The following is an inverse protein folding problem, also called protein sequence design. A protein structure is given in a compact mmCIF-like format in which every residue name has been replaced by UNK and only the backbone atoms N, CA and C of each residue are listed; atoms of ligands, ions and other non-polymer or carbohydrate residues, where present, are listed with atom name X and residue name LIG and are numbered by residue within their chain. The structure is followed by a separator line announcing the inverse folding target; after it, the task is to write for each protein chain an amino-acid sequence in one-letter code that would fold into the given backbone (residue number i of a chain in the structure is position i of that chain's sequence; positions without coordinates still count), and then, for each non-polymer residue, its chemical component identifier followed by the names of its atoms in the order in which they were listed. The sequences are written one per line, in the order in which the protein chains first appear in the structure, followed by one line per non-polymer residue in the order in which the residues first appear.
data_IF_988305155675
#
_entry.id   IF_988305155675
#
_cell.length_a   1.000
_cell.length_b   1.000
_cell.length_c   1.000
_cell.angle_alpha   90.00
_cell.angle_beta   90.00
_cell.angle_gamma   90.00
#
_symmetry.space_group_name_H-M   'P 1'
#
loop_
_entity.id
_entity.type
_entity.pdbx_description
1 polymer ?
#
# COMPACT_ATOMS: atom_id res chain seq x y z
N UNK A 1 -30.48 10.98 -8.57
CA UNK A 1 -29.61 10.96 -9.47
C UNK A 1 -28.73 12.18 -9.74
N UNK A 2 -27.20 11.50 -9.43
CA UNK A 2 -26.46 11.95 -9.07
C UNK A 2 -25.47 11.57 -10.54
N UNK A 3 -24.83 12.99 -11.29
CA UNK A 3 -24.53 12.96 -12.26
C UNK A 3 -23.04 12.97 -11.86
N UNK A 4 -22.12 11.97 -12.43
CA UNK A 4 -20.84 11.96 -12.70
C UNK A 4 -19.86 12.36 -13.47
N UNK A 5 -19.62 13.57 -12.83
CA UNK A 5 -18.54 14.86 -13.74
C UNK A 5 -17.15 14.81 -13.45
N UNK A 6 -16.80 13.33 -13.81
CA UNK A 6 -15.02 14.00 -14.02
C UNK A 6 -14.44 12.09 -14.38
N UNK A 7 -13.60 11.86 -15.10
CA UNK A 7 -12.82 11.18 -15.18
C UNK A 7 -14.08 9.47 -15.27
N UNK A 8 -14.18 8.63 -17.00
CA UNK A 8 -15.23 7.34 -16.51
C UNK A 8 -14.78 6.33 -15.68
N UNK A 9 -12.96 6.26 -15.05
CA UNK A 9 -12.63 5.53 -14.46
C UNK A 9 -13.34 5.63 -12.84
N UNK A 10 -13.66 6.61 -12.19
CA UNK A 10 -13.42 6.80 -10.84
C UNK A 10 -15.04 6.28 -10.41
N UNK A 11 -15.59 6.20 -11.53
CA UNK A 11 -17.24 5.41 -11.04
C UNK A 11 -17.78 3.92 -11.32
N UNK A 12 -15.98 3.20 -11.36
CA UNK A 12 -15.95 1.77 -11.47
C UNK A 12 -16.57 0.90 -10.36
N UNK A 13 -17.30 0.21 -10.03
CA UNK A 13 -17.45 -0.69 -8.82
C UNK A 13 -16.34 -1.05 -7.83
N UNK A 14 -15.02 -0.94 -8.07
CA UNK A 14 -13.75 -2.21 -7.58
C UNK A 14 -13.02 -1.02 -7.24
N UNK A 15 -13.41 0.21 -7.20
CA UNK A 15 -12.19 1.40 -6.64
C UNK A 15 -11.57 1.44 -5.08
N UNK A 16 -10.60 1.66 -5.08
CA UNK A 16 -9.33 1.68 -4.35
C UNK A 16 -8.88 2.90 -3.70
N UNK A 17 -8.66 3.62 -2.69
CA UNK A 17 -8.74 2.71 -1.19
C UNK A 17 -10.46 2.47 -0.82
N UNK A 18 -10.18 1.73 0.18
CA UNK A 18 -11.67 1.01 0.94
C UNK A 18 -11.31 0.94 2.33
N UNK A 19 -12.08 1.15 3.38
CA UNK A 19 -12.44 0.97 4.52
C UNK A 19 -12.46 -0.41 5.13
N UNK A 20 -11.17 -0.97 5.94
CA UNK A 20 -11.40 -2.79 5.77
C UNK A 20 -11.70 -3.12 7.30
N UNK A 21 -13.74 -3.19 7.10
CA UNK A 21 -13.96 -3.38 8.27
C UNK A 21 -13.75 -5.03 8.67
N UNK A 22 -13.00 -4.99 9.85
CA UNK A 22 -12.14 -6.36 10.23
C UNK A 22 -12.93 -7.26 10.77
N UNK A 23 -14.38 -6.90 11.10
CA UNK A 23 -15.42 -7.67 11.40
C UNK A 23 -16.41 -8.46 10.36
N UNK A 24 -16.68 -7.60 9.55
CA UNK A 24 -16.73 -7.95 8.34
C UNK A 24 -15.77 -8.91 6.93
N UNK A 25 -14.71 -8.80 7.43
CA UNK A 25 -13.51 -9.72 6.79
C UNK A 25 -13.63 -11.17 6.88
N UNK A 26 -14.21 -12.00 5.86
CA UNK A 26 -14.33 -13.40 5.70
C UNK A 26 -12.61 -14.17 6.24
N UNK A 27 -12.82 -15.02 7.06
CA UNK A 27 -11.53 -15.94 7.16
C UNK A 27 -11.90 -16.88 5.65
N UNK A 28 -10.52 -17.01 5.34
CA UNK A 28 -10.77 -17.92 4.07
C UNK A 28 -9.38 -19.05 4.31
N UNK A 29 -9.75 -19.79 4.72
CA UNK A 29 -8.82 -21.34 4.64
C UNK A 29 -8.13 -21.67 3.94
N UNK A 30 -8.13 -21.53 2.69
CA UNK A 30 -7.59 -22.00 1.20
C UNK A 30 -6.69 -20.41 0.98
N UNK A 31 -6.71 -19.72 1.37
CA UNK A 31 -5.35 -18.60 1.06
C UNK A 31 -4.59 -19.03 1.93
N UNK A 32 -3.02 -19.43 1.43
CA UNK A 32 -1.65 -19.61 1.76
C UNK A 32 -0.96 -19.09 2.40
N UNK A 33 -0.20 -18.91 2.99
CA UNK A 33 1.36 -18.08 3.37
C UNK A 33 1.57 -17.31 2.16
N UNK A 34 2.12 -15.88 2.56
CA UNK A 34 2.64 -15.13 1.08
C UNK A 34 4.32 -15.53 1.28
N UNK A 35 4.38 -15.74 -0.09
CA UNK A 35 6.10 -16.22 -0.04
C UNK A 35 6.46 -14.77 -0.74
N UNK A 36 7.55 -13.69 -0.37
CA UNK A 36 7.95 -12.82 -0.28
C UNK A 36 9.50 -12.90 -0.43
N UNK A 37 10.49 -12.55 -1.52
CA UNK A 37 12.04 -12.53 -1.22
C UNK A 37 11.85 -10.92 -2.41
N UNK A 38 12.94 -10.91 -1.50
CA UNK A 38 12.99 -9.48 -2.22
C UNK A 38 15.14 -9.46 -2.24
N UNK A 39 15.57 -9.27 -2.96
CA UNK A 39 17.11 -8.76 -3.46
C UNK A 39 17.45 -7.64 -3.22
N UNK A 40 18.18 -7.16 -2.01
CA UNK A 40 18.73 -5.47 -2.01
C UNK A 40 19.52 -5.32 -2.98
N UNK A 41 20.12 -6.19 -4.27
CA UNK A 41 20.82 -6.02 -5.23
C UNK A 41 20.25 -5.42 -6.79
N UNK A 42 18.73 -5.48 -6.28
CA UNK A 42 18.13 -5.34 -7.18
C UNK A 42 17.27 -3.69 -7.18
N UNK A 43 17.38 -3.06 -6.03
CA UNK A 43 17.03 -1.47 -5.65
C UNK A 43 17.87 -0.92 -6.88
N UNK A 44 17.71 0.25 -7.59
CA UNK A 44 17.88 1.11 -8.62
C UNK A 44 18.26 2.35 -8.29
N UNK A 45 17.34 3.15 -7.51
CA UNK A 45 17.18 4.58 -7.69
C UNK A 45 16.34 5.32 -6.59
N UNK A 46 15.96 6.05 -6.19
CA UNK A 46 15.12 7.03 -5.32
C UNK A 46 14.74 8.02 -6.43
N UNK A 47 13.42 8.61 -7.12
CA UNK A 47 12.85 9.40 -7.70
C UNK A 47 11.73 10.18 -7.21
N UNK A 48 11.87 11.53 -7.27
CA UNK A 48 10.60 11.91 -6.79
C UNK A 48 9.97 12.68 -8.56
N UNK A 49 8.84 12.01 -8.40
CA UNK A 49 7.82 11.86 -9.48
C UNK A 49 6.50 12.84 -9.25
N UNK A 50 7.20 14.05 -8.58
CA UNK A 50 6.07 15.38 -8.27
C UNK A 50 4.93 15.01 -7.43
N UNK A 51 4.82 14.18 -6.92
CA UNK A 51 3.44 13.67 -6.66
C UNK A 51 3.81 12.98 -5.16
N UNK A 52 5.12 11.67 -5.32
CA UNK A 52 5.31 10.79 -4.38
C UNK A 52 7.13 10.69 -4.78
N UNK A 53 7.73 9.97 -4.16
CA UNK A 53 8.70 9.29 -4.11
C UNK A 53 9.12 7.87 -4.63
N UNK A 54 9.17 7.47 -5.63
CA UNK A 54 9.73 5.98 -5.98
C UNK A 54 10.67 5.44 -5.59
N UNK A 55 10.75 4.36 -5.15
CA UNK A 55 12.00 3.72 -4.92
C UNK A 55 11.85 2.37 -6.30
N UNK A 56 12.98 2.03 -6.98
CA UNK A 56 12.68 1.79 -8.48
C UNK A 56 13.56 0.33 -8.20
N UNK A 57 13.24 -0.55 -8.76
CA UNK A 57 13.99 -2.34 -8.74
C UNK A 57 14.11 -2.71 -10.07
N UNK A 58 15.15 -3.67 -10.26
CA UNK A 58 15.17 -4.63 -11.41
C UNK A 58 14.23 -5.19 -11.33
N UNK A 59 13.30 -5.52 -12.38
CA UNK A 59 12.08 -6.38 -13.13
C UNK A 59 12.45 -7.64 -13.86
N UNK A 60 13.66 -7.34 -14.25
CA UNK A 60 14.37 -8.46 -15.49
C UNK A 60 14.31 -9.73 -15.62
N UNK A 61 14.01 -9.61 -14.02
CA UNK A 61 14.42 -11.28 -13.43
C UNK A 61 13.61 -11.38 -12.35
N UNK A 62 13.58 -12.96 -11.57
CA UNK A 62 12.74 -13.63 -10.28
C UNK A 62 13.70 -12.75 -9.36
N UNK A 63 14.42 -12.13 -8.74
CA UNK A 63 14.98 -11.74 -7.72
C UNK A 63 14.12 -11.12 -6.84
N UNK A 64 13.30 -10.34 -7.37
CA UNK A 64 12.69 -9.37 -6.04
C UNK A 64 11.16 -9.97 -6.48
N UNK A 65 10.47 -10.76 -5.94
CA UNK A 65 9.04 -11.58 -6.32
C UNK A 65 8.59 -11.43 -4.99
N UNK A 66 7.18 -11.31 -5.32
CA UNK A 66 5.70 -11.79 -4.32
C UNK A 66 4.86 -13.03 -5.24
N UNK A 67 4.50 -13.76 -4.55
CA UNK A 67 3.76 -15.09 -4.58
C UNK A 67 3.23 -15.85 -3.90
N UNK A 68 2.32 -16.69 -3.79
CA UNK A 68 1.41 -17.25 -2.91
C UNK A 68 0.61 -16.72 -2.76
N UNK A 69 -0.37 -16.90 -1.02
CA UNK A 69 -1.45 -16.45 -0.70
C UNK A 69 -2.25 -16.38 -1.74
N UNK A 70 -3.11 -15.16 -2.13
CA UNK A 70 -4.25 -14.62 -3.05
C UNK A 70 -3.72 -14.75 -4.86
N UNK A 71 -2.33 -14.79 -4.65
CA UNK A 71 -1.77 -14.63 -6.09
C UNK A 71 -1.92 -15.74 -6.89
N UNK A 72 -2.68 -15.42 -8.35
CA UNK A 72 -2.29 -17.18 -8.91
C UNK A 72 -1.05 -16.96 -10.13
N UNK A 73 0.21 -16.14 -9.66
CA UNK A 73 1.38 -15.59 -10.71
C UNK A 73 2.72 -15.63 -9.55
N UNK A 74 3.65 -15.68 -9.96
CA UNK A 74 4.87 -14.63 -9.54
C UNK A 74 4.80 -13.34 -10.15
N UNK A 75 4.48 -12.35 -8.79
CA UNK A 75 4.64 -10.95 -9.33
C UNK A 75 5.91 -9.81 -9.21
N UNK A 76 6.90 -9.69 -10.05
CA UNK A 76 8.06 -8.99 -9.70
C UNK A 76 7.71 -7.56 -9.45
N UNK A 77 9.20 -7.82 -7.95
CA UNK A 77 9.05 -6.13 -7.34
C UNK A 77 9.36 -5.21 -8.56
N UNK A 78 8.52 -3.97 -9.14
CA UNK A 78 8.91 -2.94 -9.95
C UNK A 78 9.41 -1.87 -9.51
N UNK A 79 8.77 -0.90 -8.41
CA UNK A 79 8.20 -0.01 -7.23
C UNK A 79 8.21 -0.45 -5.86
N UNK A 80 8.24 0.66 -5.27
CA UNK A 80 7.57 1.07 -4.16
C UNK A 80 7.27 2.68 -3.67
N UNK A 81 6.42 3.31 -3.07
CA UNK A 81 6.50 4.41 -3.07
C UNK A 81 5.38 4.61 -1.53
N UNK A 82 5.63 5.33 -0.83
CA UNK A 82 4.56 5.98 0.46
C UNK A 82 3.35 6.64 0.20
N UNK A 83 2.04 6.66 1.06
CA UNK A 83 1.34 7.97 0.98
C UNK A 83 1.36 8.67 2.49
N UNK A 84 1.58 9.72 2.38
CA UNK A 84 1.25 10.47 3.94
C UNK A 84 0.46 11.22 3.83
N UNK A 85 -0.08 12.48 4.89
CA UNK A 85 -0.97 12.86 5.40
C UNK A 85 0.03 14.38 6.02
N UNK A 86 -0.89 15.41 6.88
CA UNK A 86 -0.09 16.71 6.70
C UNK A 86 -0.31 16.18 8.30
N UNK A 87 -0.49 15.36 9.64
CA UNK A 87 -0.12 14.87 10.47
C UNK A 87 0.25 13.86 11.01
N UNK A 88 0.63 13.11 11.85
CA UNK A 88 0.99 11.97 12.48
C UNK A 88 -0.05 11.50 12.57
N UNK A 89 -1.29 11.50 12.40
CA UNK A 89 -2.47 11.05 12.54
C UNK A 89 -2.97 10.53 11.40
N UNK A 90 -2.75 10.88 10.52
CA UNK A 90 -3.36 10.61 9.02
C UNK A 90 -2.39 10.31 7.60
N UNK A 91 -2.46 9.45 6.63
CA UNK A 91 -1.60 9.18 5.30
C UNK A 91 -2.05 8.10 4.93
N UNK A 92 -2.23 6.76 5.59
CA UNK A 92 -2.98 5.99 5.57
C UNK A 92 -3.50 6.30 4.09
N UNK A 93 -3.73 5.22 3.01
CA UNK A 93 -4.65 5.45 1.74
C UNK A 93 -6.01 4.46 2.61
N UNK A 94 -5.54 3.46 2.80
CA UNK A 94 -6.65 2.17 3.33
C UNK A 94 -6.79 2.56 5.10
N UNK A 95 -8.12 2.14 5.93
CA UNK A 95 -8.05 2.64 6.74
C UNK A 95 -9.09 0.90 7.03
N UNK A 96 -8.56 1.04 8.39
CA UNK A 96 -8.74 -0.10 9.81
C UNK A 96 -9.85 -0.06 10.69
N UNK A 97 -10.74 -0.31 10.80
CA UNK A 97 -12.14 0.35 11.75
C UNK A 97 -11.58 1.55 11.74
N UNK A 98 -11.50 2.27 10.68
CA UNK A 98 -11.63 3.94 11.08
C UNK A 98 -10.77 4.57 11.32
N UNK A 99 -9.43 3.44 11.53
CA UNK A 99 -8.10 4.24 11.90
C UNK A 99 -7.01 4.51 10.55
N UNK A 100 -6.12 5.18 11.08
CA UNK A 100 -5.44 5.84 9.65
C UNK A 100 -3.97 5.33 10.04
N UNK A 101 -2.34 5.21 9.65
CA UNK A 101 -1.41 4.81 10.40
C UNK A 101 -0.28 5.63 9.15
N UNK A 102 0.72 5.75 10.19
CA UNK A 102 1.69 6.69 9.36
C UNK A 102 3.14 6.12 8.57
N UNK A 103 3.46 5.57 8.31
CA UNK A 103 4.04 3.97 7.87
C UNK A 103 5.48 3.65 8.67
N UNK A 104 7.02 3.51 8.23
CA UNK A 104 7.94 3.32 8.76
C UNK A 104 9.19 3.18 7.80
N UNK A 105 10.57 4.05 8.32
CA UNK A 105 12.17 3.16 8.28
C UNK A 105 13.40 3.96 8.76
N UNK A 106 14.23 3.97 9.41
CA UNK A 106 15.53 3.77 10.07
C UNK A 106 16.62 4.22 8.50
N UNK A 107 17.38 5.19 8.77
CA UNK A 107 18.62 5.81 7.83
C UNK A 107 19.25 4.95 8.05
N UNK A 108 20.39 4.69 6.47
CA UNK A 108 20.84 4.70 6.07
C UNK A 108 21.90 5.12 4.48
N UNK A 109 22.99 5.28 4.06
CA UNK A 109 23.35 5.88 3.05
C UNK A 109 23.64 4.87 2.45
N UNK A 110 23.10 5.51 1.14
CA UNK A 110 22.07 4.18 -0.23
C UNK A 110 23.18 3.94 -1.10
N UNK A 111 23.80 2.60 -0.31
CA UNK A 111 24.50 1.66 -1.34
C UNK A 111 23.77 0.54 -1.73
N UNK A 112 22.46 0.16 -0.79
CA UNK A 112 21.46 -0.64 -1.23
C UNK A 112 20.15 -0.66 -0.50
N UNK A 113 18.73 -0.91 -0.93
CA UNK A 113 17.92 -0.99 -0.31
C UNK A 113 17.27 -2.46 0.07
N UNK A 114 17.36 -2.57 1.15
CA UNK A 114 16.70 -3.73 2.02
C UNK A 114 15.08 -3.87 2.13
N UNK A 115 14.18 -3.86 1.25
CA UNK A 115 12.73 -4.22 1.22
C UNK A 115 11.88 -4.82 2.23
N UNK A 116 12.96 -5.66 2.39
CA UNK A 116 12.16 -7.09 3.46
C UNK A 116 12.60 -6.28 5.06
N UNK A 117 13.46 -5.16 5.01
CA UNK A 117 13.25 -4.50 6.43
C UNK A 117 12.06 -3.92 6.80
N UNK A 118 11.30 -3.66 6.03
CA UNK A 118 9.94 -2.74 5.96
C UNK A 118 8.32 -3.81 6.05
N UNK A 119 9.17 -4.99 5.93
CA UNK A 119 7.76 -6.12 6.44
C UNK A 119 8.00 -6.39 8.13
N UNK A 120 6.53 -6.78 8.30
CA UNK A 120 5.90 -6.89 9.66
C UNK A 120 6.75 -8.57 9.54
N UNK A 121 7.05 -8.58 10.86
CA UNK A 121 6.97 -10.22 11.68
C UNK A 121 6.44 -11.01 11.27
N UNK A 122 4.85 -10.86 11.62
CA UNK A 122 3.68 -11.69 11.12
C UNK A 122 3.28 -10.92 9.51
N UNK A 123 3.00 -11.65 8.58
CA UNK A 123 2.18 -11.84 7.48
C UNK A 123 1.32 -12.49 6.75
N UNK A 124 0.18 -11.89 7.85
CA UNK A 124 -1.12 -12.07 8.20
C UNK A 124 -1.71 -10.79 7.21
N UNK A 125 -2.65 -11.50 6.38
CA UNK A 125 -2.96 -10.36 5.33
C UNK A 125 -4.70 -10.64 5.39
N UNK A 126 -5.16 -9.21 4.62
CA UNK A 126 -6.34 -8.96 4.33
C UNK A 126 -6.39 -8.86 2.70
N UNK A 127 -7.13 -9.18 1.84
CA UNK A 127 -7.06 -9.53 0.41
C UNK A 127 -8.50 -9.06 -0.01
N UNK A 128 -8.18 -8.32 -1.41
CA UNK A 128 -10.01 -7.68 -2.12
C UNK A 128 -9.75 -7.85 -3.35
N UNK A 129 -10.21 -7.56 -4.75
CA UNK A 129 -9.62 -7.13 -6.08
C UNK A 129 -9.94 -5.60 -5.86
N UNK A 130 -9.03 -4.71 -6.38
CA UNK A 130 -9.45 -3.24 -6.63
C UNK A 130 -9.06 -2.94 -7.73
N UNK A 131 -8.01 -0.78 -7.42
CA UNK A 131 -7.81 -0.35 -8.58
C UNK A 131 -6.61 -0.06 -8.07
N UNK A 132 -6.48 0.60 -8.96
CA UNK A 132 -5.07 1.92 -8.47
C UNK A 132 -5.49 2.78 -8.17
N UNK A 133 -4.70 3.58 -7.02
CA UNK A 133 -5.13 4.58 -6.27
C UNK A 133 -4.80 5.94 -6.52
N UNK A 134 -3.70 6.10 -7.87
CA UNK A 134 -3.41 6.94 -8.38
C UNK A 134 -4.25 6.83 -10.06
N UNK A 135 -4.12 8.11 -10.65
CA UNK A 135 -4.47 7.83 -12.28
C UNK A 135 -3.79 6.83 -12.89
N UNK A 136 -4.05 6.45 -13.54
CA UNK A 136 -5.58 6.17 -14.32
C UNK A 136 -6.60 5.27 -13.61
N UNK A 137 -6.38 4.77 -12.31
CA UNK A 137 -7.45 4.42 -11.36
C UNK A 137 -7.89 2.88 -12.00
N UNK A 138 -7.12 2.13 -12.58
CA UNK A 138 -7.70 0.91 -13.26
C UNK A 138 -7.75 -0.37 -12.71
N UNK A 139 -8.96 -0.89 -12.53
CA UNK A 139 -9.14 -2.32 -11.81
C UNK A 139 -8.42 -3.54 -12.29
N UNK A 140 -7.46 -3.73 -12.15
CA UNK A 140 -6.61 -4.62 -12.19
C UNK A 140 -5.66 -4.96 -11.07
N UNK A 141 -6.07 -4.40 -9.55
CA UNK A 141 -4.72 -4.50 -8.83
C UNK A 141 -5.90 -6.41 -7.63
N UNK A 142 -5.21 -7.02 -7.50
CA UNK A 142 -5.13 -7.88 -6.19
C UNK A 142 -4.46 -6.99 -5.10
N UNK A 143 -5.37 -7.02 -4.69
CA UNK A 143 -4.47 -6.18 -2.85
C UNK A 143 -4.13 -7.43 -1.86
N UNK A 144 -3.06 -6.92 -1.21
CA UNK A 144 -2.43 -7.84 0.11
C UNK A 144 -2.53 -6.87 0.87
N UNK A 145 -2.92 -6.63 2.29
CA UNK A 145 -2.51 -5.61 3.18
C UNK A 145 -2.25 -6.43 4.60
N UNK A 146 -0.85 -5.95 4.62
CA UNK A 146 -0.76 -6.80 5.84
C UNK A 146 -1.19 -6.66 7.55
N UNK A 147 -2.14 -6.62 7.81
CA UNK A 147 -2.12 -6.45 9.20
C UNK A 147 -1.68 -6.01 9.86
N UNK A 148 -0.45 -6.03 10.22
CA UNK A 148 0.57 -5.23 11.41
C UNK A 148 0.94 -4.09 10.90
N UNK A 149 1.05 -3.38 11.01
CA UNK A 149 1.53 -1.90 10.29
C UNK A 149 2.90 -1.52 11.10
N UNK A 150 4.03 -1.03 9.90
CA UNK A 150 5.14 -0.86 10.55
C UNK A 150 4.52 0.95 10.86
N UNK A 151 5.71 0.82 11.81
CA UNK A 151 6.05 2.25 12.32
C UNK A 151 6.52 3.90 11.89
N UNK A 152 6.65 4.84 11.84
CA UNK A 152 7.50 5.39 11.41
C UNK A 152 7.79 6.87 12.34
N UNK A 153 8.67 7.38 12.75
CA UNK A 153 9.27 8.25 13.53
C UNK A 153 8.27 10.05 13.17
N UNK A 154 7.99 10.98 14.08
CA UNK A 154 7.55 11.98 13.28
C UNK A 154 8.62 12.92 12.26
N UNK A 155 9.57 12.51 12.83
CA UNK A 155 11.11 12.90 12.02
C UNK A 155 10.90 12.40 10.52
N UNK A 156 11.15 11.31 10.10
CA UNK A 156 11.54 10.65 9.15
C UNK A 156 10.20 11.04 8.35
N UNK A 157 8.95 11.44 9.11
CA UNK A 157 7.25 11.74 8.13
C UNK A 157 7.67 13.58 7.63
N UNK A 158 8.32 14.06 8.67
CA UNK A 158 8.66 15.31 8.18
C UNK A 158 9.76 15.62 7.11
N UNK A 159 10.23 14.47 7.07
CA UNK A 159 11.14 14.58 5.60
C UNK A 159 10.56 14.51 4.38
N UNK A 160 9.35 13.29 4.55
CA UNK A 160 8.39 13.13 3.00
C UNK A 160 7.87 14.30 3.03
N UNK A 161 7.19 14.73 4.26
CA UNK A 161 6.28 16.66 3.94
C UNK A 161 7.45 17.77 3.12
N UNK A 162 8.90 17.66 3.54
CA UNK A 162 9.28 18.23 2.88
C UNK A 162 10.13 18.10 1.76
N UNK A 163 9.35 17.14 0.72
CA UNK A 163 9.59 16.85 -0.40
C UNK A 163 8.82 17.97 -1.59
N UNK A 164 9.13 18.49 -2.51
CA UNK A 164 8.60 19.05 -3.56
C UNK A 164 8.06 18.67 -4.91
N UNK A 165 7.00 19.15 -5.01
CA UNK A 165 6.47 18.96 -6.26
C UNK A 165 7.29 19.50 -7.41
N UNK A 166 6.78 19.34 -9.21
CA UNK A 166 7.80 20.23 -10.13
C UNK A 166 7.13 21.56 -10.05
N UNK A 167 6.28 22.05 -9.45
CA UNK A 167 5.70 23.68 -9.03
C UNK A 167 6.65 23.77 -7.75
N UNK A 168 7.53 23.46 -7.30
CA UNK A 168 8.40 23.80 -5.80
C UNK A 168 7.44 23.72 -4.69
N UNK A 169 6.31 23.48 -4.92
CA UNK A 169 5.55 23.37 -3.73
C UNK A 169 5.54 21.62 -2.74
N UNK A 170 5.44 22.32 -1.51
CA UNK A 170 5.62 20.77 -0.60
C UNK A 170 4.75 19.97 -0.77
N UNK A 171 5.08 18.80 -0.79
CA UNK A 171 3.97 17.58 -0.49
C UNK A 171 3.17 17.51 0.50
N UNK A 172 2.65 17.78 1.46
CA UNK A 172 2.64 17.86 2.38
C UNK A 172 1.32 16.56 2.67
N UNK A 173 0.55 16.15 1.38
CA UNK A 173 -0.52 15.17 1.91
C UNK A 173 -0.33 14.78 0.27
N UNK A 174 -0.68 13.22 0.20
CA UNK A 174 -0.32 12.35 -1.32
C UNK A 174 -1.87 11.21 -1.15
N UNK A 175 -2.63 10.88 -0.33
CA UNK A 175 -3.79 9.87 0.04
C UNK A 175 -4.92 10.26 -0.81
N UNK A 176 -5.31 9.15 -1.20
CA UNK A 176 -6.34 9.16 -1.79
C UNK A 176 -7.78 8.76 -0.79
N UNK A 177 -9.18 9.69 -0.70
CA UNK A 177 -10.23 9.50 0.11
C UNK A 177 -10.93 8.82 -0.58
N UNK A 178 -11.22 7.70 0.53
CA UNK A 178 -11.91 5.93 0.66
C UNK A 178 -13.43 6.34 -0.63
N UNK A 179 -12.99 5.18 -0.92
CA UNK A 179 -14.21 4.77 -2.11
C UNK A 179 -15.26 3.68 -1.79
N UNK A 180 -16.42 3.69 -1.83
CA UNK A 180 -17.20 2.63 -1.59
C UNK A 180 -16.85 1.25 -1.73
N UNK A 181 -16.95 0.30 -0.49
CA UNK A 181 -16.89 -0.87 -0.68
C UNK A 181 -17.73 -1.90 -1.87
N UNK A 182 -18.93 -1.23 -1.90
CA UNK A 182 -20.18 -1.65 -2.77
C UNK A 182 -20.66 -3.29 -2.65
N UNK A 183 -20.68 -4.26 -3.86
CA UNK A 183 -20.19 -5.29 -2.89
C UNK A 183 -18.89 -6.47 -3.43
N UNK A 184 -18.17 -6.00 -2.56
CA UNK A 184 -17.13 -6.43 -2.72
C UNK A 184 -16.36 -7.22 -1.02
N UNK A 185 -15.97 -8.50 -1.21
CA UNK A 185 -16.11 -9.38 0.01
C UNK A 185 -14.46 -9.06 0.44
N UNK A 186 -13.86 -8.64 1.65
CA UNK A 186 -12.52 -8.41 2.02
C UNK A 186 -12.44 -10.35 2.83
N UNK A 187 -11.40 -10.49 2.30
CA UNK A 187 -11.02 -11.98 2.79
C UNK A 187 -9.74 -11.86 3.85
N UNK A 188 -9.65 -12.60 4.89
CA UNK A 188 -8.71 -12.75 5.54
C UNK A 188 -7.84 -13.88 5.52
N UNK A 189 -6.31 -13.93 5.67
CA UNK A 189 -5.83 -15.16 6.34
C UNK A 189 -5.67 -15.77 6.98
N UNK A 190 -6.01 -15.15 8.85
CA UNK A 190 -6.28 -15.88 10.04
C UNK A 190 -7.31 -15.38 10.18
N UNK A 191 -7.91 -16.36 11.00
CA UNK A 191 -9.12 -16.25 11.98
C UNK A 191 -9.21 -15.23 12.70
N UNK A 192 -10.34 -14.14 12.72
CA UNK A 192 -10.50 -13.19 13.76
C UNK A 192 -9.78 -13.14 15.27
N UNK A 193 -8.28 -12.61 15.25
CA UNK A 193 -8.22 -12.38 16.23
C UNK A 193 -8.73 -11.39 16.86
N UNK A 194 -9.51 -11.53 18.07
CA UNK A 194 -9.99 -9.91 19.20
C UNK A 194 -9.08 -9.17 19.32
N UNK A 195 -8.76 -8.08 18.22
CA UNK A 195 -8.00 -7.23 18.88
C UNK A 195 -8.37 -6.60 20.05
N UNK A 196 -8.22 -6.69 21.20
CA UNK A 196 -8.52 -5.86 22.00
C UNK A 196 -8.12 -4.26 22.19
N UNK A 197 -9.53 -3.50 23.20
CA UNK A 197 -8.86 -2.31 22.23
C UNK A 197 -7.22 -1.71 22.89
#
# INVERSE_FOLDING_TARGET
MGVCTSSTAQCLPRQSPIDIQTRRAKYDSSLKPLFIQYDPNTSKRIINVGHCFNVEFDDSSDRSVLSEGPLTSHYRLRQFHFHWGTSDRDGSEHVIDGQTYPAENKESPFEKFNLSNLLPKERTYWTYLGSLTTSPYSECVTWVLLQEAITISSEQLQHFRGLQNEDEEFILENHRPLQPIEKRLVKSSCKHKNHKP
#
